data_IF_134010808678
#
_entry.id   IF_134010808678
#
_cell.length_a   1.000
_cell.length_b   1.000
_cell.length_c   1.000
_cell.angle_alpha   90.00
_cell.angle_beta   90.00
_cell.angle_gamma   90.00
#
_symmetry.space_group_name_H-M   'P 1'
#
loop_
_entity.id
_entity.type
_entity.pdbx_description
1 polymer ?
#
# COMPACT_ATOMS: atom_id res chain seq x y z
N UNK A 1 -0.36 12.62 8.38
CA UNK A 1 -1.65 13.90 8.57
C UNK A 1 -2.62 12.82 7.89
N UNK A 2 -3.72 12.96 8.53
CA UNK A 2 -4.81 12.12 7.44
C UNK A 2 -5.75 13.83 6.94
N UNK A 3 -6.33 13.45 4.98
CA UNK A 3 -6.82 14.53 4.72
C UNK A 3 -7.82 13.86 3.66
N UNK A 4 -9.23 14.47 4.19
CA UNK A 4 -10.03 14.52 3.12
C UNK A 4 -10.08 14.53 1.04
N UNK A 5 -10.12 13.23 0.54
CA UNK A 5 -9.65 12.91 -0.35
C UNK A 5 -10.75 14.41 -1.33
N UNK A 6 -10.52 15.13 -2.53
CA UNK A 6 -11.63 15.50 -3.08
C UNK A 6 -11.18 14.51 -4.18
N UNK A 7 -11.90 15.02 -5.85
CA UNK A 7 -12.27 14.51 -6.91
C UNK A 7 -10.90 14.52 -7.38
N UNK A 8 -10.14 15.19 -7.91
CA UNK A 8 -9.31 15.32 -7.98
C UNK A 8 -8.23 14.10 -7.72
N UNK A 9 -7.44 14.17 -6.58
CA UNK A 9 -7.02 13.49 -5.61
C UNK A 9 -7.65 11.81 -5.73
N UNK A 10 -8.70 11.58 -5.75
CA UNK A 10 -9.26 10.52 -6.14
C UNK A 10 -8.92 10.10 -6.97
N UNK A 11 -9.01 10.40 -8.48
CA UNK A 11 -8.70 10.53 -9.90
C UNK A 11 -6.55 10.43 -10.10
N UNK A 12 -6.02 11.22 -9.33
CA UNK A 12 -4.90 10.88 -9.13
C UNK A 12 -4.36 9.52 -8.67
N UNK A 13 -5.22 9.21 -7.80
CA UNK A 13 -4.78 7.94 -6.66
C UNK A 13 -5.70 6.90 -6.85
N UNK A 14 -6.26 6.67 -8.80
CA UNK A 14 -6.95 6.02 -9.19
C UNK A 14 -5.93 5.28 -10.75
N UNK A 15 -6.47 3.57 -11.13
CA UNK A 15 -5.80 3.56 -12.24
C UNK A 15 -7.20 3.14 -13.19
N UNK A 16 -7.41 3.45 -14.23
CA UNK A 16 -8.83 2.69 -14.94
C UNK A 16 -10.21 2.95 -13.91
N UNK A 17 -10.44 3.93 -12.38
CA UNK A 17 -11.11 3.54 -11.94
C UNK A 17 -11.00 2.99 -10.74
N UNK A 18 -10.00 2.38 -10.30
CA UNK A 18 -9.34 1.23 -9.15
C UNK A 18 -8.30 1.62 -8.34
N UNK A 19 -8.19 2.31 -7.05
CA UNK A 19 -7.45 2.19 -6.06
C UNK A 19 -5.91 0.99 -5.94
N UNK A 20 -7.02 -0.28 -5.94
CA UNK A 20 -6.51 -1.27 -5.94
C UNK A 20 -5.76 -1.52 -7.00
N UNK A 21 -6.48 -1.21 -8.52
CA UNK A 21 -5.07 -0.99 -9.09
C UNK A 21 -3.98 0.01 -9.68
N UNK A 22 -4.52 1.15 -8.95
CA UNK A 22 -3.47 1.90 -8.96
C UNK A 22 -1.90 1.51 -8.47
N UNK A 23 -2.60 0.99 -6.65
CA UNK A 23 -1.68 0.22 -5.86
C UNK A 23 -0.90 -0.56 -6.58
N UNK A 24 -1.11 -1.90 -7.71
CA UNK A 24 -1.12 -2.71 -7.98
C UNK A 24 -0.41 -2.47 -9.12
N UNK A 25 0.09 -1.24 -9.74
CA UNK A 25 0.38 -0.89 -10.92
C UNK A 25 2.02 -0.22 -10.24
N UNK A 26 2.48 -0.61 -9.03
CA UNK A 26 3.58 0.40 -8.64
C UNK A 26 4.83 -1.18 -8.79
N UNK A 27 5.58 -0.85 -9.13
CA UNK A 27 6.57 -1.91 -9.20
C UNK A 27 6.87 -2.97 -10.11
N UNK A 28 7.26 -4.07 -10.16
CA UNK A 28 7.02 -5.55 -10.29
C UNK A 28 8.01 -5.78 -11.41
N UNK A 29 8.71 -6.70 -11.95
CA UNK A 29 9.56 -6.91 -13.46
C UNK A 29 9.57 -5.82 -14.49
N UNK A 30 7.98 -5.69 -14.81
CA UNK A 30 7.54 -4.69 -16.03
C UNK A 30 8.22 -3.50 -15.87
N UNK A 31 8.08 -2.48 -14.42
CA UNK A 31 8.37 -1.44 -14.28
C UNK A 31 9.76 -1.34 -14.56
N UNK A 32 10.82 -2.08 -13.89
CA UNK A 32 12.14 -2.73 -13.71
C UNK A 32 12.44 -2.79 -15.23
N UNK A 33 12.38 -3.29 -16.39
CA UNK A 33 12.54 -3.18 -17.63
C UNK A 33 12.64 -2.22 -18.63
N UNK A 34 11.00 -1.66 -18.43
CA UNK A 34 10.54 -0.10 -18.80
C UNK A 34 12.20 0.76 -18.40
N UNK A 35 12.14 0.54 -17.21
CA UNK A 35 13.26 1.84 -16.47
C UNK A 35 14.32 1.61 -17.01
N UNK A 36 15.19 0.20 -17.22
CA UNK A 36 16.39 -0.49 -17.44
C UNK A 36 16.71 0.29 -19.46
N UNK A 37 15.42 -0.09 -20.00
CA UNK A 37 15.28 0.19 -21.58
C UNK A 37 15.29 1.48 -21.57
N UNK A 38 14.63 2.70 -20.97
CA UNK A 38 15.14 3.89 -20.96
C UNK A 38 16.07 4.29 -20.56
N UNK A 39 17.09 3.69 -19.65
CA UNK A 39 18.13 4.27 -19.21
C UNK A 39 19.25 4.08 -19.94
N UNK A 40 19.14 2.74 -20.94
CA UNK A 40 19.55 2.72 -22.06
C UNK A 40 20.13 3.05 -23.76
N UNK A 41 18.67 4.18 -23.69
CA UNK A 41 18.26 5.33 -24.51
C UNK A 41 19.33 6.01 -23.91
N UNK A 42 18.79 6.85 -23.12
CA UNK A 42 19.59 7.95 -22.58
C UNK A 42 21.20 7.44 -22.08
N UNK A 43 21.70 6.93 -21.85
CA UNK A 43 23.34 6.65 -21.65
C UNK A 43 24.08 6.72 -23.33
N UNK A 44 22.75 6.42 -24.23
CA UNK A 44 23.23 5.66 -25.62
C UNK A 44 23.53 7.70 -25.93
N UNK A 45 22.11 8.59 -25.86
CA UNK A 45 21.87 10.01 -26.09
C UNK A 45 23.50 10.65 -25.26
N UNK A 46 23.85 10.35 -24.39
CA UNK A 46 25.13 11.07 -23.68
C UNK A 46 26.04 10.89 -24.05
N UNK A 47 26.34 9.14 -24.76
CA UNK A 47 27.52 8.90 -25.01
C UNK A 47 28.04 9.71 -26.18
N UNK A 48 26.67 9.60 -27.31
CA UNK A 48 26.50 10.12 -28.51
C UNK A 48 26.91 12.06 -28.78
N UNK A 49 26.70 12.60 -27.62
CA UNK A 49 27.02 13.82 -27.47
C UNK A 49 28.08 13.67 -27.28
N UNK A 50 28.74 12.93 -26.15
CA UNK A 50 30.49 13.27 -25.70
C UNK A 50 31.03 12.73 -26.90
N UNK A 51 30.81 11.62 -27.73
CA UNK A 51 31.49 11.13 -28.58
C UNK A 51 31.78 11.99 -29.77
N UNK A 52 30.56 12.91 -30.25
CA UNK A 52 30.63 12.95 -31.57
C UNK A 52 31.70 13.82 -32.34
N UNK A 53 32.51 14.66 -31.80
CA UNK A 53 33.23 15.37 -32.24
C UNK A 53 34.98 14.47 -32.46
N UNK A 54 34.88 13.03 -31.80
CA UNK A 54 35.96 11.65 -31.91
C UNK A 54 35.50 10.87 -32.99
N UNK A 55 34.33 10.53 -32.69
CA UNK A 55 34.18 9.33 -33.70
C UNK A 55 33.44 10.24 -35.00
N UNK A 56 32.69 11.08 -35.16
CA UNK A 56 32.34 11.31 -36.43
C UNK A 56 30.27 11.10 -36.35
N UNK A 57 29.89 11.26 -37.12
CA UNK A 57 28.45 11.02 -37.46
C UNK A 57 28.01 9.48 -37.52
N UNK A 58 29.16 9.19 -38.82
CA UNK A 58 28.25 7.63 -38.91
C UNK A 58 28.90 6.61 -37.65
N UNK A 59 29.64 6.89 -36.48
CA UNK A 59 29.76 6.09 -35.27
C UNK A 59 28.83 6.27 -34.36
N UNK A 60 28.64 7.76 -34.26
CA UNK A 60 27.29 8.17 -33.35
C UNK A 60 26.28 7.68 -33.88
N UNK A 61 25.89 7.35 -35.26
CA UNK A 61 24.53 7.06 -35.74
C UNK A 61 24.76 5.86 -35.25
N UNK A 62 25.13 4.44 -35.34
CA UNK A 62 25.56 3.26 -34.69
C UNK A 62 25.43 2.92 -33.76
N UNK A 63 25.52 4.17 -32.58
CA UNK A 63 25.84 4.01 -31.25
C UNK A 63 24.24 4.44 -30.74
N UNK A 64 23.82 5.18 -31.38
CA UNK A 64 22.02 5.87 -31.08
C UNK A 64 21.19 4.99 -31.30
N UNK A 65 21.60 4.17 -32.63
CA UNK A 65 20.64 3.14 -33.37
C UNK A 65 20.86 1.55 -31.86
N UNK A 66 21.90 1.13 -31.62
CA UNK A 66 22.01 0.39 -30.65
C UNK A 66 21.36 0.50 -29.41
N UNK A 67 21.43 1.89 -29.18
CA UNK A 67 20.97 1.94 -27.48
C UNK A 67 19.45 2.28 -27.89
N UNK A 68 18.96 2.67 -29.06
CA UNK A 68 17.04 2.77 -29.22
C UNK A 68 16.70 1.29 -29.15
N UNK A 69 17.68 0.12 -30.50
CA UNK A 69 17.46 -0.87 -30.26
C UNK A 69 17.54 -1.60 -28.98
N UNK A 70 18.30 -1.70 -28.05
CA UNK A 70 18.49 -2.14 -26.99
C UNK A 70 17.13 -1.76 -25.87
N UNK A 71 17.19 -0.10 -25.87
CA UNK A 71 15.71 -0.04 -25.51
C UNK A 71 14.54 -0.10 -25.24
N UNK A 72 14.46 -0.22 -26.52
CA UNK A 72 13.27 -1.54 -27.31
C UNK A 72 12.88 -2.54 -26.99
N UNK A 73 13.91 -3.49 -26.91
CA UNK A 73 14.16 -4.86 -26.52
C UNK A 73 14.01 -5.06 -24.67
N UNK A 74 13.95 -4.27 -24.26
CA UNK A 74 13.91 -4.12 -22.68
C UNK A 74 12.06 -3.69 -22.21
N UNK A 75 12.02 -1.99 -23.12
CA UNK A 75 10.55 -1.77 -23.03
C UNK A 75 9.72 -2.38 -23.57
N UNK A 76 9.97 -3.21 -24.61
CA UNK A 76 8.72 -4.07 -24.90
C UNK A 76 8.02 -5.30 -24.45
N UNK A 77 8.72 -5.98 -23.75
CA UNK A 77 8.72 -7.17 -22.31
C UNK A 77 8.06 -6.12 -21.42
N UNK A 78 8.75 -5.19 -20.87
CA UNK A 78 8.88 -4.57 -20.24
C UNK A 78 6.72 -3.98 -19.91
N UNK A 79 6.33 -3.70 -20.77
CA UNK A 79 5.04 -2.98 -21.14
C UNK A 79 4.17 -4.01 -21.22
N UNK A 80 4.86 -4.92 -21.64
CA UNK A 80 3.75 -6.75 -21.37
C UNK A 80 3.34 -7.08 -20.55
N UNK A 81 4.89 -7.22 -19.96
CA UNK A 81 4.81 -7.42 -18.18
C UNK A 81 3.40 -6.67 -16.97
N UNK A 82 3.79 -5.67 -17.55
CA UNK A 82 3.55 -4.42 -16.49
C UNK A 82 1.60 -5.01 -16.63
N UNK A 83 1.48 -4.55 -17.74
CA UNK A 83 -0.24 -4.82 -18.41
C UNK A 83 -0.64 -6.30 -17.63
N UNK A 84 -0.09 -7.56 -17.84
CA UNK A 84 -0.13 -8.63 -17.90
C UNK A 84 -0.43 -8.79 -15.89
N UNK A 85 0.66 -8.50 -15.07
CA UNK A 85 0.63 -8.14 -13.72
C UNK A 85 -0.43 -7.22 -13.17
N UNK A 86 -0.67 -6.06 -13.87
CA UNK A 86 -1.58 -5.10 -13.15
C UNK A 86 -3.36 -5.48 -13.71
N UNK A 87 -3.65 -6.46 -14.79
CA UNK A 87 -4.49 -7.24 -15.31
C UNK A 87 -4.88 -7.96 -14.20
N UNK A 88 -4.26 -8.69 -13.18
CA UNK A 88 -4.15 -9.71 -12.32
C UNK A 88 -4.35 -9.49 -10.99
N UNK A 89 -4.50 -7.91 -10.76
CA UNK A 89 -4.92 -7.07 -9.45
C UNK A 89 -5.88 -7.86 -8.60
N UNK A 90 -7.12 -7.78 -9.22
CA UNK A 90 -8.71 -8.43 -8.22
C UNK A 90 -7.95 -9.83 -7.78
N UNK A 91 -7.43 -11.11 -8.50
CA UNK A 91 -7.11 -12.11 -8.10
C UNK A 91 -5.65 -11.89 -7.54
N UNK A 92 -4.86 -11.14 -7.54
CA UNK A 92 -4.07 -10.73 -6.14
C UNK A 92 -4.58 -10.91 -4.81
N UNK A 93 -5.82 -9.13 -5.05
CA UNK A 93 -6.33 -9.06 -3.53
C UNK A 93 -7.02 -10.12 -3.15
N UNK A 94 -7.88 -11.01 -3.97
CA UNK A 94 -9.06 -11.77 -3.34
C UNK A 94 -7.75 -13.11 -2.75
N UNK A 95 -6.54 -13.40 -3.13
CA UNK A 95 -5.91 -14.71 -2.78
C UNK A 95 -5.11 -13.53 -1.39
N UNK A 96 -4.86 -12.81 -1.52
CA UNK A 96 -4.05 -11.96 -0.31
C UNK A 96 -5.09 -11.82 1.05
N UNK A 97 -6.21 -10.71 0.54
CA UNK A 97 -6.85 -10.20 1.84
C UNK A 97 -8.42 -11.28 2.23
N UNK A 98 -8.39 -12.59 1.32
CA UNK A 98 -9.43 -13.38 1.53
C UNK A 98 -11.11 -12.72 1.34
N UNK A 99 -11.10 -11.70 0.67
CA UNK A 99 -12.12 -10.92 0.25
C UNK A 99 -12.81 -11.33 -0.95
N UNK A 100 -13.78 -11.66 -1.40
CA UNK A 100 -14.37 -11.72 -2.54
C UNK A 100 -14.75 -10.63 -3.89
N UNK A 101 -14.41 -11.08 -4.85
CA UNK A 101 -14.43 -9.40 -5.82
C UNK A 101 -15.33 -8.65 -5.23
N UNK A 102 -16.63 -8.86 -4.83
CA UNK A 102 -17.28 -7.63 -5.05
C UNK A 102 -17.76 -7.11 -3.71
N UNK A 103 -17.24 -7.60 -2.93
CA UNK A 103 -16.49 -6.80 -1.63
C UNK A 103 -15.20 -6.11 -2.32
N UNK A 104 -13.99 -6.64 -2.45
CA UNK A 104 -12.98 -5.61 -3.55
C UNK A 104 -13.41 -4.37 -4.27
N UNK A 105 -14.69 -4.80 -5.46
CA UNK A 105 -15.44 -3.59 -6.13
C UNK A 105 -15.65 -2.84 -5.50
N UNK A 106 -16.73 -2.83 -3.84
CA UNK A 106 -17.44 -2.23 -3.33
C UNK A 106 -16.48 -1.47 -2.54
N UNK A 107 -14.91 -1.59 -2.49
CA UNK A 107 -14.00 -0.78 -1.71
C UNK A 107 -13.52 0.33 -2.76
N UNK A 108 -13.31 0.06 -4.27
CA UNK A 108 -13.23 0.64 -5.21
C UNK A 108 -14.42 2.04 -5.10
N UNK A 109 -15.54 1.13 -5.17
CA UNK A 109 -16.58 2.32 -5.25
C UNK A 109 -17.17 3.40 -3.93
N UNK A 110 -16.47 2.78 -3.06
CA UNK A 110 -16.66 3.78 -2.04
C UNK A 110 -15.23 4.54 -2.06
N UNK A 111 -14.55 4.29 -2.64
CA UNK A 111 -13.32 4.84 -2.69
C UNK A 111 -13.36 6.19 -3.67
N UNK A 112 -13.83 5.91 -5.03
CA UNK A 112 -14.34 6.89 -5.57
C UNK A 112 -15.74 7.57 -5.53
N UNK A 113 -16.70 7.18 -4.89
CA UNK A 113 -17.71 7.87 -4.93
C UNK A 113 -18.01 8.39 -3.63
N UNK A 114 -17.59 7.84 -2.62
CA UNK A 114 -17.84 8.05 -1.08
C UNK A 114 -16.66 9.25 -0.39
N UNK A 115 -16.86 9.29 1.27
CA UNK A 115 -15.92 9.51 1.78
C UNK A 115 -14.91 9.00 1.86
N UNK A 116 -13.77 9.45 1.22
CA UNK A 116 -12.50 8.59 1.26
C UNK A 116 -11.33 9.50 2.30
N UNK A 117 -10.36 9.25 2.82
CA UNK A 117 -9.08 10.34 3.48
C UNK A 117 -8.16 9.13 3.26
N UNK A 118 -7.19 9.84 2.86
CA UNK A 118 -5.43 9.90 2.57
C UNK A 118 -4.69 9.59 3.82
N UNK A 119 -4.37 8.49 4.31
CA UNK A 119 -3.25 8.49 5.70
C UNK A 119 -1.98 8.56 5.46
N UNK A 120 -1.42 9.58 5.20
CA UNK A 120 0.24 10.51 4.18
C UNK A 120 1.00 10.70 5.59
N UNK A 121 1.79 9.78 5.41
CA UNK A 121 3.27 9.58 6.18
C UNK A 121 3.71 10.55 6.54
N UNK A 122 3.84 10.99 5.25
CA UNK A 122 4.69 12.73 4.90
C UNK A 122 4.32 14.07 5.29
N UNK A 123 4.70 15.18 5.67
CA UNK A 123 4.08 16.31 5.89
C UNK A 123 3.30 16.79 4.74
N UNK A 124 3.76 16.26 3.06
CA UNK A 124 2.94 17.03 1.96
C UNK A 124 2.59 15.85 1.25
N UNK A 125 1.82 15.84 0.36
CA UNK A 125 1.10 14.65 -0.09
C UNK A 125 2.04 15.12 -1.79
N UNK A 126 3.51 14.20 -1.74
CA UNK A 126 4.02 13.99 -3.43
C UNK A 126 3.71 12.83 -3.99
N UNK A 127 4.21 12.66 -5.25
CA UNK A 127 3.40 11.56 -5.94
C UNK A 127 4.13 10.33 -5.46
N UNK A 128 5.44 10.25 -4.84
CA UNK A 128 5.69 8.96 -3.55
C UNK A 128 4.58 8.66 -2.64
N UNK A 129 4.48 9.98 -1.76
CA UNK A 129 3.79 9.76 -0.75
C UNK A 129 2.04 9.42 -0.76
N UNK A 130 1.65 9.58 -2.04
CA UNK A 130 0.11 9.00 -2.50
C UNK A 130 -0.09 7.73 -2.93
N UNK A 131 1.30 6.89 -3.47
CA UNK A 131 1.18 5.07 -3.18
C UNK A 131 1.45 4.81 -2.01
N UNK A 132 2.39 5.57 -0.85
CA UNK A 132 2.66 5.02 0.36
C UNK A 132 1.58 5.13 1.37
N UNK A 133 0.84 6.14 0.90
CA UNK A 133 -0.57 6.33 1.85
C UNK A 133 -1.66 5.41 1.87
N UNK A 134 -1.95 4.99 3.53
CA UNK A 134 -3.16 4.34 3.83
C UNK A 134 -4.51 5.24 3.19
N UNK A 135 -5.48 4.69 3.15
CA UNK A 135 -6.48 4.61 2.47
C UNK A 135 -7.64 4.39 3.79
N UNK A 136 -8.47 5.29 4.10
CA UNK A 136 -9.92 5.02 4.94
C UNK A 136 -11.07 5.60 4.24
N UNK A 137 -12.00 4.71 4.11
CA UNK A 137 -13.56 4.88 3.42
C UNK A 137 -14.68 4.72 4.75
N UNK A 138 -15.90 4.29 4.06
CA UNK A 138 -16.53 4.28 5.22
C UNK A 138 -16.52 2.92 5.69
N UNK A 139 -16.51 2.35 5.24
CA UNK A 139 -16.33 0.75 5.29
C UNK A 139 -15.20 -0.12 5.33
N UNK A 140 -13.93 0.61 4.83
CA UNK A 140 -12.68 -0.03 4.17
C UNK A 140 -11.50 0.85 5.07
N UNK A 141 -10.41 -0.10 5.35
CA UNK A 141 -9.19 0.41 5.68
C UNK A 141 -7.85 -0.38 5.02
N UNK A 142 -7.25 0.30 4.25
CA UNK A 142 -6.08 0.12 3.72
C UNK A 142 -4.72 0.68 4.54
N UNK A 143 -3.70 0.13 4.62
CA UNK A 143 -2.14 -0.11 5.49
C UNK A 143 -1.55 0.94 4.45
N UNK A 144 -1.04 2.12 5.22
CA UNK A 144 0.39 2.44 4.24
C UNK A 144 1.41 1.93 4.34
N UNK A 145 2.36 1.88 2.98
CA UNK A 145 3.78 1.35 3.49
C UNK A 145 3.38 -0.64 2.63
N UNK A 146 2.17 -0.53 2.91
CA UNK A 146 1.73 -2.04 1.75
C UNK A 146 1.99 -2.56 0.36
N UNK A 147 3.02 -2.04 0.30
CA UNK A 147 3.19 -2.74 -1.67
C UNK A 147 3.18 -4.00 -1.62
N UNK A 148 2.39 -4.03 -2.83
CA UNK A 148 1.97 -5.95 -2.35
C UNK A 148 2.83 -6.44 -2.76
N UNK A 149 3.62 -7.28 -1.73
CA UNK A 149 4.35 -8.22 -1.76
C UNK A 149 4.54 -9.48 -1.21
N UNK A 150 3.78 -8.88 0.03
CA UNK A 150 3.58 -10.08 1.02
C UNK A 150 1.97 -10.21 1.60
N UNK A 151 1.27 -9.26 1.39
CA UNK A 151 -0.31 -8.94 2.08
C UNK A 151 -0.89 -7.80 1.49
N UNK A 152 -2.08 -8.00 1.27
CA UNK A 152 -3.21 -7.13 0.71
C UNK A 152 -3.22 -5.78 1.76
N UNK A 153 -2.87 -5.79 3.19
CA UNK A 153 -3.24 -4.62 3.55
C UNK A 153 -4.31 -3.80 3.44
N UNK A 154 -5.40 -4.42 3.20
CA UNK A 154 -6.92 -4.39 2.94
C UNK A 154 -7.71 -4.78 3.75
N UNK A 155 -8.93 -3.98 4.86
CA UNK A 155 -9.33 -4.32 5.92
C UNK A 155 -11.19 -4.42 5.55
N UNK A 156 -11.98 -4.52 5.83
CA UNK A 156 -13.30 -4.25 6.54
C UNK A 156 -12.82 -3.66 7.91
N UNK A 157 -13.11 -2.56 8.22
CA UNK A 157 -13.12 -1.56 9.58
C UNK A 157 -13.95 -2.37 9.95
N UNK A 158 -14.86 -3.03 9.86
CA UNK A 158 -15.42 -4.34 10.89
C UNK A 158 -15.14 -5.71 11.08
N UNK A 159 -14.09 -5.88 10.48
CA UNK A 159 -13.16 -6.72 10.64
C UNK A 159 -11.81 -6.52 11.35
N UNK A 160 -11.30 -5.55 11.85
CA UNK A 160 -10.71 -5.14 12.84
C UNK A 160 -10.81 -5.19 14.36
N UNK A 161 -9.83 -6.32 14.53
CA UNK A 161 -10.04 -6.91 16.20
C UNK A 161 -9.53 -5.67 16.48
N UNK A 162 -8.05 -5.57 16.54
CA UNK A 162 -7.60 -4.40 17.35
C UNK A 162 -6.55 -3.73 16.95
N UNK A 163 -6.62 -2.34 16.82
CA UNK A 163 -5.71 -1.48 16.62
C UNK A 163 -4.77 -0.58 17.31
N UNK A 164 -4.20 -0.06 17.52
CA UNK A 164 -3.17 0.65 18.33
C UNK A 164 -1.79 0.88 18.17
N UNK A 165 -1.77 2.48 18.81
CA UNK A 165 0.40 3.50 18.54
C UNK A 165 0.51 3.02 19.73
N UNK A 166 2.13 3.01 19.73
CA UNK A 166 3.05 2.76 20.43
C UNK A 166 4.26 3.73 19.68
N UNK A 167 4.07 4.81 20.82
CA UNK A 167 5.19 6.11 20.58
C UNK A 167 7.02 5.07 20.38
N UNK A 168 6.96 4.41 21.54
CA UNK A 168 8.43 3.93 21.88
C UNK A 168 8.25 2.00 22.00
N UNK A 169 7.22 0.68 21.41
CA UNK A 169 7.11 -0.01 21.80
C UNK A 169 8.58 -0.95 21.94
N UNK A 170 8.54 -1.80 22.36
CA UNK A 170 9.47 -2.81 23.07
C UNK A 170 8.88 -3.89 22.62
N UNK A 171 9.29 -4.90 21.74
CA UNK A 171 8.88 -5.91 20.95
C UNK A 171 10.29 -6.80 20.94
N UNK A 172 9.85 -8.03 21.64
CA UNK A 172 10.83 -9.25 21.97
C UNK A 172 12.82 -8.52 22.64
N UNK A 173 12.53 -7.40 23.54
CA UNK A 173 13.38 -6.90 24.10
C UNK A 173 13.87 -5.74 23.05
N UNK A 174 13.72 -5.41 21.57
CA UNK A 174 14.25 -4.90 20.66
C UNK A 174 13.45 -3.06 20.96
N UNK A 175 13.72 -2.25 21.38
CA UNK A 175 13.39 -1.08 20.93
C UNK A 175 12.88 -0.75 19.34
N UNK A 176 11.48 -0.67 18.82
CA UNK A 176 10.88 -0.49 17.61
C UNK A 176 10.74 1.41 17.18
N UNK A 177 11.19 1.78 15.92
CA UNK A 177 10.32 2.95 15.81
C UNK A 177 9.13 3.00 16.42
N UNK A 178 8.36 4.24 16.20
CA UNK A 178 6.97 4.68 16.38
C UNK A 178 6.15 3.67 15.43
N UNK A 179 5.26 2.99 15.98
CA UNK A 179 4.20 1.98 15.22
C UNK A 179 3.00 1.79 15.39
N UNK A 180 2.46 1.54 14.42
CA UNK A 180 0.60 1.37 14.49
C UNK A 180 0.69 -0.70 14.41
N UNK A 181 0.28 -1.08 15.14
CA UNK A 181 0.09 -2.51 15.46
C UNK A 181 -1.90 -2.52 14.47
N UNK A 182 -2.18 -3.57 14.15
CA UNK A 182 -3.64 -3.81 13.54
C UNK A 182 -3.47 -5.48 13.62
N UNK A 183 -4.49 -5.70 14.42
CA UNK A 183 -5.23 -7.08 14.58
C UNK A 183 -6.39 -7.43 13.74
N UNK A 184 -6.80 -8.35 13.01
CA UNK A 184 -7.72 -8.48 11.99
C UNK A 184 -8.22 -9.54 12.93
N UNK A 185 -9.68 -9.86 12.21
CA UNK A 185 -10.52 -11.12 13.08
C UNK A 185 -10.95 -12.50 13.01
N UNK A 186 -9.32 -12.55 12.10
CA UNK A 186 -9.03 -13.40 11.32
C UNK A 186 -7.72 -14.56 12.26
N UNK A 187 -7.16 -13.55 12.99
CA UNK A 187 -6.56 -13.35 14.34
C UNK A 187 -4.55 -12.98 13.48
N UNK A 188 -4.54 -12.10 12.38
CA UNK A 188 -3.30 -11.79 11.71
C UNK A 188 -2.98 -10.32 12.05
N UNK A 189 -1.82 -10.50 12.72
CA UNK A 189 -1.27 -9.39 12.89
C UNK A 189 -0.35 -8.51 12.26
N UNK A 190 -0.58 -7.07 11.87
CA UNK A 190 0.47 -6.73 11.02
C UNK A 190 0.88 -5.68 12.09
N UNK A 191 2.00 -4.85 11.48
CA UNK A 191 2.85 -3.79 12.17
C UNK A 191 3.02 -2.25 11.51
N UNK A 192 2.87 -1.26 11.29
CA UNK A 192 3.45 -0.45 10.27
C UNK A 192 3.94 1.08 10.77
N UNK A 193 5.61 1.03 10.60
CA UNK A 193 6.45 2.15 11.36
C UNK A 193 5.70 3.40 10.88
N UNK A 194 5.17 4.95 11.80
CA UNK A 194 4.73 6.15 11.15
C UNK A 194 4.98 6.97 12.04
N UNK A 195 4.55 8.15 12.28
CA UNK A 195 4.70 9.15 13.17
C UNK A 195 3.17 9.53 14.17
N UNK A 196 3.67 9.58 15.39
CA UNK A 196 2.54 9.57 16.48
C UNK A 196 1.13 9.99 16.01
N UNK A 197 1.79 11.16 15.41
CA UNK A 197 -0.02 11.82 14.86
C UNK A 197 -0.96 11.19 14.10
N UNK A 198 -0.30 10.46 12.83
CA UNK A 198 -1.16 9.82 12.16
C UNK A 198 -1.04 8.63 12.53
N UNK A 199 -0.30 7.94 13.30
CA UNK A 199 -0.98 6.42 14.14
C UNK A 199 -2.02 6.77 14.74
N UNK A 200 -2.16 7.67 15.61
CA UNK A 200 -3.24 8.44 16.83
C UNK A 200 -4.61 8.77 15.84
N UNK A 201 -4.69 8.73 14.97
CA UNK A 201 -5.33 9.82 13.79
C UNK A 201 -6.35 8.28 13.44
N UNK A 202 -5.34 7.52 12.50
CA UNK A 202 -5.44 6.67 11.98
C UNK A 202 -6.71 5.71 13.36
N UNK A 203 -6.09 5.28 14.41
CA UNK A 203 -6.66 4.86 15.68
C UNK A 203 -8.33 5.74 16.00
N UNK A 204 -7.99 6.70 16.06
CA UNK A 204 -9.34 7.78 16.24
C UNK A 204 -10.20 7.47 14.90
N UNK A 205 -10.02 7.48 13.73
CA UNK A 205 -10.68 7.10 12.54
C UNK A 205 -11.34 5.58 12.61
N UNK A 206 -10.60 4.73 12.73
CA UNK A 206 -11.15 3.49 12.59
C UNK A 206 -11.97 2.75 14.09
N UNK A 207 -11.73 3.53 15.29
CA UNK A 207 -12.71 3.75 16.67
C UNK A 207 -13.93 3.92 16.52
N UNK A 208 -14.18 4.97 15.71
CA UNK A 208 -15.06 5.73 15.70
C UNK A 208 -15.81 5.20 14.45
N UNK A 209 -15.96 4.49 13.56
CA UNK A 209 -16.31 3.23 12.65
C UNK A 209 -16.44 1.77 12.99
N UNK A 210 -15.47 1.18 13.47
CA UNK A 210 -15.98 -0.14 14.40
C UNK A 210 -15.18 0.36 15.84
N UNK A 211 -16.67 0.55 17.06
CA UNK A 211 -16.45 1.18 18.26
C UNK A 211 -15.89 0.11 19.13
N UNK A 212 -16.08 -1.28 18.49
CA UNK A 212 -15.71 -2.50 19.22
C UNK A 212 -13.98 -2.85 18.93
N UNK A 213 -13.37 -2.65 18.07
CA UNK A 213 -11.91 -2.89 18.08
C UNK A 213 -11.75 -2.47 18.98
N UNK A 214 -10.16 -3.40 20.00
CA UNK A 214 -9.58 -3.39 20.79
C UNK A 214 -8.44 -2.18 20.75
N UNK A 215 -8.61 -0.96 20.96
CA UNK A 215 -7.55 0.79 20.64
C UNK A 215 -6.47 0.40 21.80
N UNK A 216 -6.04 -0.24 22.39
CA UNK A 216 -4.78 -0.24 23.37
C UNK A 216 -4.34 -1.97 23.47
N UNK A 217 -2.86 -1.76 23.91
CA UNK A 217 -2.18 -3.25 23.80
C UNK A 217 -2.74 -4.20 24.83
N UNK A 218 -3.28 -3.76 26.31
CA UNK A 218 -3.21 -4.58 27.10
C UNK A 218 -5.01 -4.36 27.40
N UNK A 219 -5.70 -5.19 27.42
CA UNK A 219 -6.91 -5.23 28.07
C UNK A 219 -7.05 -6.82 29.11
N UNK A 220 -7.96 -6.24 30.21
CA UNK A 220 -8.68 -7.11 30.73
C UNK A 220 -10.20 -7.45 30.78
N UNK A 221 -10.80 -8.55 30.04
CA UNK A 221 -11.74 -8.74 30.34
C UNK A 221 -12.47 -10.28 30.86
N UNK A 222 -13.56 -10.24 31.54
CA UNK A 222 -13.81 -11.28 32.31
C UNK A 222 -12.79 -11.91 32.88
N UNK A 223 -11.83 -11.07 33.58
CA UNK A 223 -10.68 -11.96 34.55
C UNK A 223 -9.62 -12.05 33.99
N UNK A 224 -9.85 -12.05 32.53
CA UNK A 224 -8.07 -12.71 31.64
C UNK A 224 -7.58 -11.62 30.92
N UNK A 225 -6.25 -11.04 31.52
CA UNK A 225 -5.85 -10.21 30.51
C UNK A 225 -5.32 -10.55 29.45
N UNK A 226 -5.32 -9.82 28.19
CA UNK A 226 -5.24 -9.95 26.81
C UNK A 226 -3.90 -8.78 26.40
N UNK A 227 -2.71 -9.40 25.83
CA UNK A 227 -1.78 -8.57 24.84
C UNK A 227 -1.86 -8.79 23.61
N UNK A 228 -2.63 -7.38 23.14
CA UNK A 228 -2.85 -7.53 21.86
C UNK A 228 -1.79 -7.49 20.53
N UNK A 229 -0.33 -7.24 21.45
CA UNK A 229 0.61 -7.54 20.63
C UNK A 229 1.17 -8.95 20.24
N UNK A 230 1.19 -9.73 21.23
CA UNK A 230 1.37 -11.43 21.67
C UNK A 230 0.41 -12.18 21.20
N UNK A 231 -0.67 -12.11 21.72
CA UNK A 231 -1.85 -12.68 22.03
C UNK A 231 -2.89 -12.39 20.32
N UNK A 232 -2.45 -12.28 19.18
CA UNK A 232 -3.38 -11.68 18.19
C UNK A 232 -4.64 -12.80 17.80
N UNK A 233 -4.04 -14.01 18.13
CA UNK A 233 -5.75 -15.34 18.04
C UNK A 233 -6.75 -15.04 18.68
N UNK A 234 -6.01 -14.71 20.00
CA UNK A 234 -7.09 -14.65 21.30
C UNK A 234 -8.20 -13.33 21.55
N UNK A 235 -7.25 -12.29 21.14
CA UNK A 235 -8.01 -10.87 20.68
C UNK A 235 -8.98 -11.20 20.10
N UNK A 236 -8.34 -11.57 18.74
CA UNK A 236 -9.14 -11.57 17.40
C UNK A 236 -11.03 -12.65 18.27
N UNK A 237 -10.27 -13.66 18.91
CA UNK A 237 -11.01 -14.26 19.35
C UNK A 237 -12.18 -13.81 20.08
N UNK A 238 -11.71 -13.13 20.99
CA UNK A 238 -12.63 -11.99 22.29
C UNK A 238 -13.23 -10.96 20.94
N UNK A 239 -13.15 -10.73 20.34
CA UNK A 239 -13.72 -9.36 19.38
C UNK A 239 -15.08 -10.19 18.61
N UNK A 240 -14.12 -11.83 18.18
CA UNK A 240 -15.46 -12.28 17.49
C UNK A 240 -16.52 -12.82 17.73
N UNK A 241 -16.11 -12.90 19.76
CA UNK A 241 -17.22 -13.17 20.88
C UNK A 241 -18.20 -11.86 21.16
N UNK A 242 -17.41 -10.58 21.60
CA UNK A 242 -18.03 -9.60 21.24
C UNK A 242 -18.85 -9.18 20.59
N UNK A 243 -18.83 -9.40 18.94
CA UNK A 243 -19.66 -8.95 17.99
C UNK A 243 -20.18 -10.28 17.79
N UNK A 244 -21.00 -11.44 18.25
CA UNK A 244 -21.80 -12.33 18.13
C UNK A 244 -22.97 -12.04 19.78
N UNK A 245 -22.45 -11.24 20.43
CA UNK A 245 -23.28 -11.18 21.55
C UNK A 245 -24.54 -10.51 21.30
N UNK A 246 -25.12 -9.85 20.57
CA UNK A 246 -25.94 -8.99 20.17
C UNK A 246 -26.68 -9.81 18.52
#
# INVERSE_FOLDING_TARGET
MIVQMDEKLKKEMSREGSHLKYTRSRGGAGAGLIAAGVCFIVIAIILAAALYTILGLSAVAVLLAGGLVLGAVFIVPGVFLDKRHTAGYMKYYMKKSGYTEAELNEFDREFLNGEAYVACLDKKLTKQSKFDSGIITNNWFKLPLMMPIKYSGLYRIVDVAAIFFEAKPIVNGERLNPTLFVVDSRGDGMTVSMKENVGNEIVREISKRNPRAVTTRRISYNGKDYDALYQYQEVAGLYREICKSR
#
